data_IF_634825795877
#
_entry.id   IF_634825795877
#
_cell.length_a   1.000
_cell.length_b   1.000
_cell.length_c   1.000
_cell.angle_alpha   90.00
_cell.angle_beta   90.00
_cell.angle_gamma   90.00
#
_symmetry.space_group_name_H-M   'P 1'
#
loop_
_entity.id
_entity.type
_entity.pdbx_description
1 polymer ?
#
# COMPACT_ATOMS: atom_id res chain seq x y z
N UNK A 1 -14.53 -6.66 4.43
CA UNK A 1 -13.49 -7.26 4.10
C UNK A 1 -12.18 -6.09 4.21
N UNK A 2 -11.93 -6.42 5.11
CA UNK A 2 -10.55 -5.01 5.77
C UNK A 2 -10.01 -4.75 4.24
N UNK A 3 -10.05 -3.45 4.18
CA UNK A 3 -9.60 -2.55 3.29
C UNK A 3 -8.57 -1.57 3.77
N UNK A 4 -7.28 -1.35 2.92
CA UNK A 4 -6.88 -0.08 2.91
C UNK A 4 -5.93 0.76 2.18
N UNK A 5 -6.22 1.65 1.64
CA UNK A 5 -5.42 2.69 0.95
C UNK A 5 -4.34 2.85 1.96
N UNK A 6 -2.92 2.72 0.84
CA UNK A 6 -1.87 3.19 1.41
C UNK A 6 -1.56 4.34 0.36
N UNK A 7 -1.07 5.48 0.55
CA UNK A 7 -0.98 6.87 -0.46
C UNK A 7 0.82 6.72 0.19
N UNK A 8 1.93 6.18 -0.84
CA UNK A 8 3.56 6.98 -0.45
C UNK A 8 3.99 7.98 -1.28
N UNK A 9 5.04 8.48 -0.75
CA UNK A 9 5.86 9.05 -1.12
C UNK A 9 7.15 8.78 -1.49
N UNK A 10 7.83 9.00 -2.47
CA UNK A 10 8.82 8.82 -2.86
C UNK A 10 10.59 9.39 -2.92
N UNK A 11 11.91 9.16 -2.75
CA UNK A 11 12.77 10.05 -3.89
C UNK A 11 12.49 9.58 -5.17
N UNK A 12 13.16 10.90 -5.59
CA UNK A 12 13.08 11.42 -7.01
C UNK A 12 13.36 9.87 -8.06
N UNK A 13 12.23 9.60 -8.86
CA UNK A 13 12.44 8.74 -9.66
C UNK A 13 13.15 7.28 -8.94
N UNK A 14 12.17 7.38 -8.13
CA UNK A 14 12.47 6.06 -7.24
C UNK A 14 11.21 5.22 -7.14
N UNK A 15 9.88 5.74 -7.94
CA UNK A 15 8.68 5.15 -7.81
C UNK A 15 8.09 3.92 -8.52
N UNK A 16 9.25 3.51 -9.60
CA UNK A 16 9.14 2.44 -10.42
C UNK A 16 9.89 1.37 -9.52
N UNK A 17 10.82 1.13 -9.01
CA UNK A 17 11.49 0.75 -8.09
C UNK A 17 10.83 -0.06 -7.01
N UNK A 18 10.13 1.13 -6.58
CA UNK A 18 9.57 0.70 -5.25
C UNK A 18 7.77 0.22 -5.62
N UNK A 19 7.67 0.13 -6.55
CA UNK A 19 6.34 -0.58 -7.41
C UNK A 19 6.68 -1.93 -7.37
N UNK A 20 7.20 -2.22 -8.05
CA UNK A 20 8.06 -3.37 -8.18
C UNK A 20 8.56 -4.19 -7.42
N UNK A 21 9.05 -3.56 -6.03
CA UNK A 21 9.52 -3.82 -4.83
C UNK A 21 8.23 -4.34 -3.84
N UNK A 22 6.94 -3.88 -3.77
CA UNK A 22 5.91 -3.86 -2.91
C UNK A 22 5.45 -4.63 -3.98
N UNK A 23 5.08 -5.14 -5.63
CA UNK A 23 4.68 -6.26 -6.13
C UNK A 23 5.17 -7.45 -5.46
N UNK A 24 6.55 -7.23 -5.44
CA UNK A 24 7.12 -8.89 -5.24
C UNK A 24 6.97 -8.91 -3.66
N UNK A 25 7.27 -8.04 -2.59
CA UNK A 25 6.63 -8.89 -1.30
C UNK A 25 5.33 -9.35 -0.79
N UNK A 26 4.50 -8.47 -2.12
CA UNK A 26 2.77 -9.24 -1.87
C UNK A 26 2.85 -10.60 -2.79
N UNK A 27 3.60 -10.80 -3.21
CA UNK A 27 3.67 -12.42 -3.98
C UNK A 27 3.65 -13.49 -3.31
N UNK A 28 3.99 -13.32 -1.49
CA UNK A 28 4.28 -14.27 -0.72
C UNK A 28 3.48 -13.59 0.59
N UNK A 29 2.40 -12.57 0.18
CA UNK A 29 1.40 -12.53 0.89
C UNK A 29 -0.05 -13.16 0.54
N UNK A 30 -0.93 -13.94 1.68
CA UNK A 30 -2.12 -13.87 1.38
C UNK A 30 -2.93 -12.63 1.41
N UNK A 31 -2.96 -12.05 0.43
CA UNK A 31 -3.66 -10.59 0.13
C UNK A 31 -4.09 -10.60 -0.93
N UNK A 32 -5.14 -9.41 -1.28
CA UNK A 32 -5.42 -8.96 -2.51
C UNK A 32 -4.91 -7.54 -2.65
N UNK A 33 -4.28 -7.19 -3.50
CA UNK A 33 -3.81 -6.07 -3.65
C UNK A 33 -3.50 -5.49 -5.50
N UNK A 34 -3.71 -4.24 -5.28
CA UNK A 34 -3.72 -3.22 -6.25
C UNK A 34 -2.80 -1.66 -6.02
N UNK A 35 -1.78 -1.89 -7.24
CA UNK A 35 -1.00 -0.97 -7.24
C UNK A 35 -0.55 0.05 -8.33
N UNK A 36 -0.35 1.22 -8.55
CA UNK A 36 -0.44 2.38 -9.35
C UNK A 36 0.71 3.37 -9.15
N UNK A 37 1.77 3.91 -10.34
CA UNK A 37 2.02 5.33 -10.36
C UNK A 37 1.20 6.53 -10.01
N UNK A 38 1.44 7.13 -9.48
CA UNK A 38 0.00 8.44 -10.14
C UNK A 38 0.66 9.59 -9.95
N UNK A 39 -0.05 10.44 -10.71
CA UNK A 39 0.47 12.13 -10.92
C UNK A 39 -0.31 13.08 -9.42
N UNK A 40 0.07 13.51 -8.68
CA UNK A 40 -0.69 14.01 -7.92
C UNK A 40 0.60 14.43 -6.71
N UNK A 41 0.52 14.93 -5.25
CA UNK A 41 1.16 14.92 -4.02
C UNK A 41 1.61 14.02 -3.60
N UNK A 42 0.80 12.61 -4.47
CA UNK A 42 1.58 11.19 -3.76
C UNK A 42 2.34 10.77 -5.29
N UNK A 43 3.44 9.99 -5.33
CA UNK A 43 3.96 9.22 -6.22
C UNK A 43 3.63 7.87 -6.65
N UNK A 44 2.44 7.38 -5.40
CA UNK A 44 2.12 5.71 -5.33
C UNK A 44 1.08 5.55 -4.63
N UNK A 45 -0.12 4.68 -5.20
CA UNK A 45 -1.25 4.07 -4.23
C UNK A 45 -1.20 2.79 -4.53
N UNK A 46 -1.28 2.24 -3.53
CA UNK A 46 -1.57 1.11 -2.71
C UNK A 46 -2.90 0.62 -2.34
N UNK A 47 -3.94 -0.16 -2.79
CA UNK A 47 -4.65 -0.89 -2.46
C UNK A 47 -4.70 -2.39 -1.54
N UNK A 48 -5.24 -2.58 -0.51
CA UNK A 48 -4.59 -3.93 0.21
C UNK A 48 -6.30 -4.52 0.68
N UNK A 49 -6.25 -5.33 0.51
CA UNK A 49 -7.64 -6.16 0.89
C UNK A 49 -7.24 -7.70 1.63
N UNK A 50 -7.66 -7.71 2.87
CA UNK A 50 -7.29 -9.40 3.59
C UNK A 50 -8.19 -9.61 4.64
N UNK A 51 -8.94 -10.58 4.65
CA UNK A 51 -9.74 -11.30 5.95
C UNK A 51 -9.35 -10.78 7.01
N UNK A 52 -8.30 -10.64 7.59
CA UNK A 52 -7.33 -10.09 8.58
C UNK A 52 -6.71 -8.23 8.49
N UNK A 53 -7.36 -7.74 9.52
CA UNK A 53 -6.66 -6.24 9.63
C UNK A 53 -5.85 -5.99 10.19
N UNK A 54 -5.60 -6.85 11.08
CA UNK A 54 -3.96 -6.94 11.67
C UNK A 54 -2.78 -7.09 10.88
N UNK A 55 -3.34 -8.16 10.00
CA UNK A 55 -2.46 -8.30 8.95
C UNK A 55 -2.34 -7.26 7.63
N UNK A 56 -2.89 -6.63 7.37
CA UNK A 56 -2.99 -5.20 6.76
C UNK A 56 -2.25 -4.30 7.14
N UNK A 57 -1.89 -3.90 8.71
CA UNK A 57 -1.21 -3.24 9.54
C UNK A 57 -0.15 -3.69 9.83
N UNK A 58 0.24 -4.98 9.56
CA UNK A 58 1.69 -5.81 10.05
C UNK A 58 2.50 -5.67 8.31
N UNK A 59 1.76 -5.81 7.52
CA UNK A 59 2.55 -5.67 6.36
C UNK A 59 2.90 -4.38 5.51
N UNK A 60 1.67 -2.78 5.89
CA UNK A 60 2.66 -1.88 6.06
C UNK A 60 3.38 -1.31 6.73
N UNK A 61 3.36 -1.58 8.19
CA UNK A 61 3.88 -1.15 8.85
C UNK A 61 5.62 -1.80 8.99
N UNK A 62 5.65 -3.34 8.80
CA UNK A 62 6.87 -3.76 8.18
C UNK A 62 7.45 -4.11 7.47
N UNK A 63 6.88 -3.94 6.20
CA UNK A 63 7.40 -4.14 4.90
C UNK A 63 7.01 -3.23 4.19
N UNK A 64 6.24 -2.81 3.96
CA UNK A 64 6.24 -1.63 3.08
C UNK A 64 6.99 -0.30 3.31
N UNK A 65 6.55 -0.03 4.47
CA UNK A 65 6.67 1.11 5.21
C UNK A 65 8.66 1.40 4.85
N UNK A 66 8.97 -0.26 5.20
CA UNK A 66 10.61 -0.39 5.05
C UNK A 66 11.03 -0.55 3.93
N UNK A 67 10.98 -0.72 2.64
CA UNK A 67 11.14 -0.34 1.67
C UNK A 67 12.01 0.95 1.49
N UNK A 68 13.40 0.84 1.17
CA UNK A 68 14.25 2.01 0.68
C UNK A 68 14.03 3.35 0.09
N UNK A 69 13.90 4.24 0.08
CA UNK A 69 13.63 5.11 -0.70
C UNK A 69 11.90 5.72 -0.65
N UNK A 70 11.09 5.11 0.19
CA UNK A 70 9.87 5.60 0.41
C UNK A 70 10.34 6.62 2.16
N UNK A 71 9.55 7.75 1.59
CA UNK A 71 9.44 9.02 2.68
C UNK A 71 8.68 9.08 3.61
N UNK A 72 7.58 8.82 3.11
CA UNK A 72 6.19 8.96 4.21
C UNK A 72 5.30 7.73 3.55
N UNK A 73 4.49 7.88 4.45
CA UNK A 73 3.15 6.75 3.50
C UNK A 73 1.62 7.07 4.77
N UNK A 74 0.98 7.45 3.94
CA UNK A 74 -0.51 8.05 4.50
C UNK A 74 -1.67 6.58 4.58
N UNK A 75 -2.27 5.69 5.62
CA UNK A 75 -3.11 4.96 5.47
C UNK A 75 -3.84 5.64 6.02
N UNK A 76 -5.52 4.65 4.60
CA UNK A 76 -6.70 5.16 4.69
C UNK A 76 -7.40 3.77 5.34
N UNK A 77 -7.72 3.43 6.22
CA UNK A 77 -8.92 1.98 6.42
C UNK A 77 -9.91 2.72 5.70
N UNK A 78 -10.71 1.90 5.07
CA UNK A 78 -11.58 1.73 4.55
C UNK A 78 -12.88 1.89 5.36
N UNK A 79 -14.28 2.46 5.95
CA UNK A 79 -14.97 2.13 6.90
C UNK A 79 -15.88 1.01 5.71
N UNK A 80 -16.14 -0.42 6.20
CA UNK A 80 -16.34 -1.05 6.00
C UNK A 80 -18.00 -1.33 5.34
N UNK A 81 -18.86 -0.48 6.76
CA UNK A 81 -20.56 0.18 6.57
C UNK A 81 -20.76 1.25 4.98
N UNK A 82 -19.59 1.70 4.71
CA UNK A 82 -19.75 2.81 3.67
C UNK A 82 -19.30 2.38 2.13
N UNK A 83 -19.15 1.25 1.67
CA UNK A 83 -18.22 0.40 0.68
C UNK A 83 -19.17 0.00 -0.40
N UNK A 84 -20.78 -0.03 -0.16
CA UNK A 84 -21.61 0.00 -1.14
C UNK A 84 -22.69 1.16 -0.68
N UNK A 85 -22.83 2.17 -0.23
CA UNK A 85 -23.63 3.27 -0.66
C UNK A 85 -23.60 3.53 -2.10
#
# INVERSE_FOLDING_TARGET
MPTAYVLLNSDLGSDESIINEVKQILTEEDVTSEVQGVYGVYDIVLKLSSNDAEKLRAIITNKIRKIGKVQSTLTMMVIEEQENL
#
